data_IF_070685779047
#
_entry.id   IF_070685779047
#
_cell.length_a   1.000
_cell.length_b   1.000
_cell.length_c   1.000
_cell.angle_alpha   90.00
_cell.angle_beta   90.00
_cell.angle_gamma   90.00
#
_symmetry.space_group_name_H-M   'P 1'
#
loop_
_entity.id
_entity.type
_entity.pdbx_description
1 polymer ?
#
# COMPACT_ATOMS: atom_id res chain seq x y z
N UNK A 1 -20.90 6.51 10.64
CA UNK A 1 -19.86 6.87 11.65
C UNK A 1 -19.14 5.59 11.85
N UNK A 2 -18.29 5.19 10.79
CA UNK A 2 -17.52 3.79 10.61
C UNK A 2 -16.08 4.14 11.25
N UNK A 3 -15.71 3.70 12.75
CA UNK A 3 -14.44 3.51 13.04
C UNK A 3 -13.51 2.40 12.65
N UNK A 4 -12.32 2.43 12.11
CA UNK A 4 -11.38 1.60 11.72
C UNK A 4 -10.76 0.83 12.72
N UNK A 5 -10.35 -0.19 13.38
CA UNK A 5 -10.08 -0.84 14.27
C UNK A 5 -8.68 -1.96 13.37
N UNK A 6 -8.06 -2.51 13.88
CA UNK A 6 -6.67 -3.24 13.54
C UNK A 6 -7.05 -4.85 14.66
N UNK A 7 -6.65 -5.71 13.90
CA UNK A 7 -5.73 -6.78 13.13
C UNK A 7 -6.26 -7.92 12.70
N UNK A 8 -6.71 -8.88 12.02
CA UNK A 8 -5.30 -9.69 11.38
C UNK A 8 -4.55 -10.48 10.23
N UNK A 9 -3.99 -10.97 9.84
CA UNK A 9 -3.02 -10.45 9.03
C UNK A 9 -3.61 -10.93 7.40
N UNK A 10 -3.19 -10.20 6.83
CA UNK A 10 -3.97 -10.07 5.20
C UNK A 10 -3.95 -8.98 4.47
N UNK A 11 -3.52 -7.67 5.06
CA UNK A 11 -3.61 -6.49 4.41
C UNK A 11 -2.90 -5.77 3.92
N UNK A 12 -2.59 -5.32 2.55
CA UNK A 12 -1.61 -4.63 1.97
C UNK A 12 -2.00 -3.67 2.59
N UNK A 13 -0.83 -2.66 3.30
CA UNK A 13 -1.08 -1.57 4.13
C UNK A 13 -0.44 -0.03 3.50
N UNK A 14 -0.54 1.21 3.54
CA UNK A 14 -0.20 2.48 3.32
C UNK A 14 0.61 3.03 4.54
N UNK A 15 1.90 3.13 4.15
CA UNK A 15 2.82 3.11 5.71
C UNK A 15 3.46 4.97 5.29
N UNK A 16 3.26 5.52 6.49
CA UNK A 16 3.53 6.89 5.96
C UNK A 16 4.57 6.89 7.72
N UNK A 17 5.76 7.86 7.17
CA UNK A 17 7.26 7.66 7.95
C UNK A 17 6.90 9.44 8.76
N UNK A 18 6.89 8.92 9.91
CA UNK A 18 6.60 10.58 10.70
C UNK A 18 7.01 10.58 12.27
N UNK A 19 8.45 11.07 12.29
CA UNK A 19 9.37 11.22 13.49
C UNK A 19 10.05 10.02 13.91
N UNK A 20 10.47 9.53 13.10
CA UNK A 20 11.09 7.58 13.29
C UNK A 20 9.90 6.35 13.41
N UNK A 21 9.06 6.92 13.65
CA UNK A 21 7.87 5.79 13.77
C UNK A 21 6.71 5.70 11.76
N UNK A 22 6.93 4.70 11.97
CA UNK A 22 5.99 3.89 10.78
C UNK A 22 4.51 3.99 11.36
N UNK A 23 3.50 4.53 11.17
CA UNK A 23 2.20 4.93 11.13
C UNK A 23 1.37 4.41 9.71
N UNK A 24 0.46 3.10 10.32
CA UNK A 24 -0.30 2.95 9.50
C UNK A 24 -1.37 3.63 8.87
N UNK A 25 -1.44 4.24 7.37
CA UNK A 25 -2.55 5.38 7.40
C UNK A 25 -3.58 4.62 6.64
N UNK A 26 -3.60 4.10 6.06
CA UNK A 26 -4.87 2.44 5.59
C UNK A 26 -4.58 1.41 5.76
N UNK A 27 -5.99 0.76 5.42
CA UNK A 27 -5.98 -0.78 5.27
C UNK A 27 -6.77 -1.26 4.45
N UNK A 28 -6.63 -1.78 3.88
CA UNK A 28 -7.26 -3.00 2.86
C UNK A 28 -7.45 -4.24 3.69
N UNK A 29 -8.76 -4.90 3.21
CA UNK A 29 -9.29 -5.61 3.43
C UNK A 29 -9.80 -6.67 2.05
N UNK A 30 -9.15 -7.64 1.26
CA UNK A 30 -9.17 -7.85 0.10
C UNK A 30 -8.94 -9.37 -0.25
N UNK A 31 -10.60 -9.73 -0.84
CA UNK A 31 -10.58 -11.38 -0.89
C UNK A 31 -9.52 -11.88 -1.98
N UNK A 32 -9.52 -10.82 -3.10
CA UNK A 32 -8.39 -11.13 -4.30
C UNK A 32 -7.26 -10.17 -4.02
N UNK A 33 -6.25 -10.32 -4.92
CA UNK A 33 -4.76 -9.49 -4.66
C UNK A 33 -4.82 -9.57 -6.35
N UNK A 34 -5.58 -9.61 -6.93
CA UNK A 34 -5.54 -8.74 -8.40
C UNK A 34 -5.15 -8.02 -8.99
N UNK A 35 -5.06 -7.66 -10.42
CA UNK A 35 -4.99 -5.75 -10.86
C UNK A 35 -6.27 -5.17 -10.66
N UNK A 36 -7.47 -5.59 -11.43
CA UNK A 36 -8.66 -4.97 -11.03
C UNK A 36 -9.07 -4.63 -9.04
N UNK A 37 -8.80 -5.59 -8.55
CA UNK A 37 -8.17 -5.29 -7.32
C UNK A 37 -7.66 -3.82 -6.44
N UNK A 38 -6.18 -4.04 -7.04
CA UNK A 38 -5.75 -3.21 -6.97
C UNK A 38 -5.90 -1.50 -7.34
N UNK A 39 -6.08 -1.82 -8.62
CA UNK A 39 -6.61 -0.12 -9.44
C UNK A 39 -7.88 0.23 -8.51
N UNK A 40 -8.19 -0.75 -8.13
CA UNK A 40 -9.69 0.00 -7.43
C UNK A 40 -9.47 0.34 -5.89
N UNK A 41 -8.19 -0.36 -4.81
CA UNK A 41 -8.01 0.42 -4.31
C UNK A 41 -7.23 1.70 -4.51
N UNK A 42 -6.66 2.06 -5.42
CA UNK A 42 -5.65 3.13 -5.62
C UNK A 42 -6.82 4.11 -6.24
N UNK A 43 -7.89 3.81 -6.82
CA UNK A 43 -8.87 4.72 -7.02
C UNK A 43 -9.62 5.60 -5.67
N UNK A 44 -10.24 4.39 -4.72
CA UNK A 44 -10.86 5.05 -3.48
C UNK A 44 -9.51 5.69 -2.57
N UNK A 45 -8.17 5.59 -2.92
CA UNK A 45 -7.26 6.23 -1.97
C UNK A 45 -6.54 7.58 -2.35
N UNK A 46 -7.08 7.91 -4.05
CA UNK A 46 -7.19 9.34 -4.43
C UNK A 46 -8.26 9.61 -4.15
N UNK A 47 -9.53 9.56 -3.88
CA UNK A 47 -11.03 10.24 -4.21
C UNK A 47 -10.92 10.56 -2.31
N UNK A 48 -10.15 9.83 -1.39
CA UNK A 48 -10.62 9.92 -0.17
C UNK A 48 -9.39 11.16 0.01
N UNK A 49 -8.03 11.21 -0.53
CA UNK A 49 -6.58 12.40 -0.43
C UNK A 49 -7.43 13.32 -1.16
N UNK A 50 -8.11 13.49 -2.30
CA UNK A 50 -8.95 14.66 -2.83
C UNK A 50 -9.67 15.19 -1.51
N UNK A 51 -10.49 14.46 -1.15
CA UNK A 51 -11.81 14.84 0.07
C UNK A 51 -11.08 15.51 1.49
N UNK A 52 -9.93 14.97 1.45
CA UNK A 52 -9.41 15.34 2.48
C UNK A 52 -8.52 16.82 2.11
N UNK A 53 -8.25 17.51 0.84
CA UNK A 53 -6.89 18.13 0.46
C UNK A 53 -5.88 17.74 0.37
N UNK A 54 -5.37 16.54 0.19
CA UNK A 54 -3.92 15.94 0.67
C UNK A 54 -3.84 15.63 -0.57
N UNK A 55 -2.34 15.79 -1.08
CA UNK A 55 -1.72 15.17 -2.28
C UNK A 55 -0.81 14.44 -2.43
N UNK A 56 -0.77 12.71 -2.79
CA UNK A 56 -0.13 11.66 -3.21
C UNK A 56 0.38 11.52 -3.86
N UNK A 57 1.73 12.10 -3.24
CA UNK A 57 3.23 12.09 -4.11
C UNK A 57 4.59 11.65 -3.64
N UNK A 58 4.08 10.41 -3.06
CA UNK A 58 4.80 9.35 -2.28
C UNK A 58 6.46 9.37 -3.49
N UNK A 59 7.92 9.59 -2.67
CA UNK A 59 9.06 9.46 -3.29
C UNK A 59 9.43 7.71 -3.43
N UNK A 60 9.23 6.96 -2.98
CA UNK A 60 9.33 5.63 -2.82
C UNK A 60 8.00 4.94 -1.89
N UNK A 61 7.60 3.63 -3.16
CA UNK A 61 6.91 3.06 -2.46
C UNK A 61 7.69 1.42 -2.21
N UNK A 62 7.23 1.15 -0.78
CA UNK A 62 7.82 -0.31 -0.44
C UNK A 62 6.76 -1.15 -0.69
N UNK A 63 7.28 -2.33 -1.62
CA UNK A 63 5.94 -3.68 -1.29
C UNK A 63 6.16 -5.11 -1.37
N UNK A 64 5.26 -5.60 -1.41
CA UNK A 64 5.74 -6.87 -1.37
C UNK A 64 5.75 -7.12 -2.58
N UNK A 65 6.31 -8.38 -3.57
CA UNK A 65 6.83 -9.08 -4.80
C UNK A 65 5.44 -9.58 -5.41
N UNK A 66 4.42 -8.93 -5.45
CA UNK A 66 3.22 -9.03 -6.23
C UNK A 66 3.25 -8.36 -7.31
N UNK A 67 3.02 -9.38 -8.25
CA UNK A 67 2.91 -8.38 -9.79
C UNK A 67 2.02 -7.22 -10.21
N UNK A 68 0.75 -7.89 -9.44
CA UNK A 68 -0.37 -7.03 -10.28
C UNK A 68 -0.15 -5.61 -9.27
N UNK A 69 0.63 -5.76 -7.82
CA UNK A 69 0.79 -4.25 -7.34
C UNK A 69 1.89 -3.38 -8.19
N UNK A 70 2.89 -3.93 -8.21
CA UNK A 70 4.17 -3.64 -8.74
C UNK A 70 3.21 -3.07 -10.47
N UNK A 71 2.35 -3.54 -11.17
CA UNK A 71 1.93 -3.41 -12.53
C UNK A 71 0.89 -1.96 -12.65
N UNK A 72 0.00 -2.33 -11.50
CA UNK A 72 -0.97 -1.16 -11.44
C UNK A 72 -0.03 0.51 -10.49
N UNK A 73 1.09 0.25 -9.94
CA UNK A 73 1.52 1.11 -9.41
C UNK A 73 1.93 2.61 -10.52
N UNK A 74 2.78 2.62 -11.85
CA UNK A 74 3.29 3.27 -12.28
C UNK A 74 1.96 4.25 -13.31
N UNK A 75 1.00 3.64 -13.19
CA UNK A 75 -0.49 4.22 -13.90
C UNK A 75 -0.91 5.18 -12.49
N UNK A 76 -0.89 5.07 -11.41
CA UNK A 76 -1.40 5.76 -10.07
C UNK A 76 0.00 6.81 -9.57
N UNK A 77 1.18 6.72 -9.68
CA UNK A 77 2.30 7.20 -8.82
C UNK A 77 3.08 7.58 -10.09
N UNK A 78 3.41 8.34 -11.38
CA UNK A 78 4.56 8.06 -12.15
C UNK A 78 5.48 8.33 -11.67
N UNK A 79 6.04 9.32 -10.60
CA UNK A 79 7.29 9.73 -10.10
C UNK A 79 7.86 8.81 -9.75
N UNK A 80 6.88 7.54 -8.90
CA UNK A 80 6.93 7.35 -7.42
C UNK A 80 8.22 5.97 -7.81
N UNK A 81 9.65 5.85 -6.99
CA UNK A 81 9.91 4.93 -6.80
C UNK A 81 9.81 3.62 -6.28
N UNK A 82 9.35 2.11 -6.89
CA UNK A 82 9.00 1.27 -6.51
C UNK A 82 9.98 0.00 -5.91
N UNK A 83 10.08 -0.36 -4.75
CA UNK A 83 11.56 -0.98 -4.36
C UNK A 83 10.45 -2.48 -3.42
N UNK A 84 10.99 -3.80 -3.46
CA UNK A 84 10.28 -4.47 -2.67
C UNK A 84 10.93 -4.58 -1.63
N UNK A 85 9.86 -5.22 -0.27
CA UNK A 85 10.01 -5.23 0.78
C UNK A 85 11.18 -6.11 1.64
N UNK A 86 12.28 -5.54 2.18
CA UNK A 86 13.39 -6.65 2.27
C UNK A 86 12.82 -7.21 3.77
N UNK A 87 12.55 -6.70 4.59
CA UNK A 87 11.76 -7.20 5.83
C UNK A 87 11.06 -8.71 5.32
N UNK A 88 10.14 -8.71 4.46
CA UNK A 88 9.00 -9.41 3.87
C UNK A 88 9.69 -11.25 2.88
N UNK A 89 10.81 -10.55 2.12
CA UNK A 89 11.83 -10.77 1.36
C UNK A 89 13.00 -11.45 2.58
N UNK A 90 13.33 -11.43 3.72
CA UNK A 90 14.11 -11.91 5.04
C UNK A 90 13.18 -12.85 4.96
N UNK A 91 11.82 -12.78 5.84
CA UNK A 91 10.40 -13.79 6.15
C UNK A 91 10.73 -14.76 5.34
N UNK A 92 10.23 -14.45 4.14
CA UNK A 92 10.10 -15.69 2.78
C UNK A 92 11.16 -16.36 2.90
N UNK A 93 12.61 -15.59 2.54
CA UNK A 93 13.87 -16.47 3.03
C UNK A 93 13.79 -17.41 4.03
N UNK A 94 14.36 -16.90 5.46
CA UNK A 94 14.29 -17.54 6.75
C UNK A 94 13.33 -19.08 6.81
N UNK A 95 11.60 -18.62 5.88
CA UNK A 95 10.55 -19.69 6.89
C UNK A 95 10.77 -21.04 5.49
N UNK A 96 12.05 -20.90 4.16
CA UNK A 96 11.96 -22.01 3.83
C UNK A 96 12.48 -23.05 4.15
#
# INVERSE_FOLDING_TARGET
MGRLRLSPPGSTSCLRFLRRKLLPVVYCLTVRKDLPTYSRIFEVLHSKAEEVGVQLEPAKFVCDFEIALITTFPGNFPNTRVQGCFFHFCQAVLRQ
#
